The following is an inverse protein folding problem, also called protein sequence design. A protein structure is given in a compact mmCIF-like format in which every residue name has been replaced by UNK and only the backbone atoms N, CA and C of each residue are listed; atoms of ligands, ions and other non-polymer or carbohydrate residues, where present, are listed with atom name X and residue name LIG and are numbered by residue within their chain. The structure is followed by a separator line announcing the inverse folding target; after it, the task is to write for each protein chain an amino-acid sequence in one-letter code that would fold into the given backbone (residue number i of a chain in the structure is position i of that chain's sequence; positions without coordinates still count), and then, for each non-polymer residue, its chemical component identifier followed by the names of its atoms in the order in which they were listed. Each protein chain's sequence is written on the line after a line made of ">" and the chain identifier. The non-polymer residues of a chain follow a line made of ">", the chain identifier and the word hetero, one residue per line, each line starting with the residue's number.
data_IF_018588778327
#
_entry.id   IF_018588778327
#
_cell.length_a   1.000
_cell.length_b   1.000
_cell.length_c   1.000
_cell.angle_alpha   90.00
_cell.angle_beta   90.00
_cell.angle_gamma   90.00
#
_symmetry.space_group_name_H-M   'P 1'
#
loop_
_entity.id
_entity.type
_entity.pdbx_description
1 polymer ?
#
# COMPACT_ATOMS: atom_id res chain seq x y z
N UNK A 1 -5.57 25.84 -12.48
CA UNK A 1 -6.45 24.22 -12.84
C UNK A 1 -5.25 23.31 -12.13
N UNK A 2 -6.43 23.11 -11.30
CA UNK A 2 -5.76 21.44 -10.89
C UNK A 2 -6.11 19.86 -11.48
N UNK A 3 -5.25 19.53 -12.05
CA UNK A 3 -5.85 18.03 -12.55
C UNK A 3 -5.51 16.94 -12.36
N UNK A 4 -4.77 16.92 -10.71
CA UNK A 4 -4.55 15.78 -9.53
C UNK A 4 -5.73 15.35 -9.18
N UNK A 5 -6.91 16.14 -9.21
CA UNK A 5 -8.03 16.19 -8.24
C UNK A 5 -8.59 14.27 -9.43
N UNK A 6 -8.75 15.00 -10.50
CA UNK A 6 -9.30 14.31 -11.37
C UNK A 6 -8.77 12.79 -11.49
N UNK A 7 -7.32 13.06 -11.27
CA UNK A 7 -6.61 11.49 -11.59
C UNK A 7 -6.81 10.42 -10.41
N UNK A 8 -7.07 11.77 -9.30
CA UNK A 8 -6.85 10.98 -7.77
C UNK A 8 -8.67 10.24 -8.19
N UNK A 9 -9.81 11.03 -8.68
CA UNK A 9 -10.84 10.43 -7.85
C UNK A 9 -11.10 9.16 -9.01
N UNK A 10 -10.51 9.37 -10.34
CA UNK A 10 -10.87 8.31 -11.50
C UNK A 10 -10.23 6.92 -10.86
N UNK A 11 -8.90 7.64 -9.93
CA UNK A 11 -7.97 6.16 -9.68
C UNK A 11 -8.52 5.18 -8.84
N UNK A 12 -9.22 6.12 -7.53
CA UNK A 12 -9.96 5.18 -6.50
C UNK A 12 -11.32 4.48 -7.10
N UNK A 13 -11.93 5.21 -8.10
CA UNK A 13 -13.41 4.71 -8.60
C UNK A 13 -12.57 3.34 -9.58
N UNK A 14 -11.86 3.30 -9.85
CA UNK A 14 -11.31 2.48 -10.48
C UNK A 14 -10.88 0.84 -9.37
N UNK A 15 -10.16 1.65 -8.81
CA UNK A 15 -9.78 0.46 -7.64
C UNK A 15 -10.54 -0.10 -6.28
N UNK A 16 -12.15 0.94 -6.17
CA UNK A 16 -12.93 0.19 -5.49
C UNK A 16 -13.97 -0.45 -6.60
N UNK A 17 -14.00 -0.38 -7.93
CA UNK A 17 -14.51 -1.29 -8.54
C UNK A 17 -14.10 -2.71 -8.63
N UNK A 18 -12.12 -2.52 -8.99
CA UNK A 18 -12.00 -3.62 -9.22
C UNK A 18 -11.94 -4.45 -7.22
N UNK A 19 -11.51 -3.86 -6.37
CA UNK A 19 -12.34 -4.33 -5.13
C UNK A 19 -12.96 -4.78 -4.97
N UNK A 20 -14.45 -4.67 -5.44
CA UNK A 20 -15.58 -5.18 -5.41
C UNK A 20 -15.90 -6.23 -6.47
N UNK A 21 -15.36 -6.16 -7.62
CA UNK A 21 -15.15 -7.28 -8.27
C UNK A 21 -14.53 -9.07 -8.26
N UNK A 22 -13.46 -8.48 -7.30
CA UNK A 22 -12.32 -9.28 -6.58
C UNK A 22 -13.09 -10.02 -5.41
N UNK A 23 -13.78 -9.31 -4.99
CA UNK A 23 -14.51 -9.75 -3.87
C UNK A 23 -15.75 -10.48 -4.00
N UNK A 24 -17.03 -9.93 -4.94
CA UNK A 24 -18.10 -10.90 -5.50
C UNK A 24 -17.84 -11.48 -6.37
N UNK A 25 -16.69 -11.97 -7.48
CA UNK A 25 -16.27 -12.93 -8.23
C UNK A 25 -15.52 -14.22 -7.69
N UNK A 26 -14.50 -13.51 -6.65
CA UNK A 26 -13.41 -14.73 -6.15
C UNK A 26 -13.36 -15.09 -5.08
N UNK A 27 -15.24 -14.88 -4.37
CA UNK A 27 -14.84 -15.25 -3.34
C UNK A 27 -14.69 -16.40 -2.48
N UNK A 28 -14.02 -17.89 -3.15
CA UNK A 28 -12.77 -18.67 -2.89
C UNK A 28 -11.61 -18.99 -2.75
N UNK A 29 -11.37 -17.21 -3.16
CA UNK A 29 -10.06 -17.21 -3.50
C UNK A 29 -9.34 -16.83 -2.12
N UNK A 30 -7.97 -17.91 -1.71
CA UNK A 30 -7.38 -16.87 -0.44
C UNK A 30 -6.65 -15.80 -0.86
N UNK A 31 -6.32 -15.45 -1.84
CA UNK A 31 -5.35 -13.98 -2.92
C UNK A 31 -6.20 -12.75 -3.05
N UNK A 32 -7.78 -13.18 -3.28
CA UNK A 32 -8.84 -12.34 -3.59
C UNK A 32 -8.95 -11.44 -2.29
N UNK A 33 -9.09 -11.31 -1.42
CA UNK A 33 -9.68 -10.68 -0.33
C UNK A 33 -8.28 -9.90 0.12
N UNK A 34 -7.14 -10.36 0.52
CA UNK A 34 -6.24 -9.40 0.10
C UNK A 34 -5.66 -8.10 -0.14
N UNK A 35 -5.80 -9.07 -1.68
CA UNK A 35 -5.73 -8.00 -2.38
C UNK A 35 -7.16 -6.89 -2.65
N UNK A 36 -8.00 -6.77 -2.76
CA UNK A 36 -9.54 -6.13 -2.52
C UNK A 36 -9.10 -5.11 -1.27
N UNK A 37 -8.65 -6.17 -0.13
CA UNK A 37 -8.29 -5.00 0.88
C UNK A 37 -7.55 -3.98 0.23
N UNK A 38 -6.43 -4.43 -0.32
CA UNK A 38 -5.41 -3.10 -0.48
C UNK A 38 -6.03 -2.10 -1.41
N UNK A 39 -6.72 -2.77 -2.72
CA UNK A 39 -7.45 -2.40 -3.61
C UNK A 39 -8.39 -0.67 -2.56
N UNK A 40 -9.14 -1.11 -1.85
CA UNK A 40 -9.65 -0.76 -0.93
C UNK A 40 -8.72 0.94 -0.12
N UNK A 41 -7.87 0.31 0.49
CA UNK A 41 -6.50 1.09 0.96
C UNK A 41 -6.09 1.93 0.20
N UNK A 42 -5.74 1.63 -0.97
CA UNK A 42 -5.19 2.60 -2.12
C UNK A 42 -6.65 3.67 -2.44
N UNK A 43 -8.05 3.07 -2.55
CA UNK A 43 -8.76 3.82 -3.43
C UNK A 43 -9.50 4.71 -2.23
N UNK A 44 -8.92 4.61 -0.65
CA UNK A 44 -9.12 5.22 0.03
C UNK A 44 -7.92 6.62 0.27
N UNK A 45 -6.67 6.29 -0.25
CA UNK A 45 -5.77 7.23 -0.38
C UNK A 45 -6.32 8.40 -1.29
N UNK A 46 -6.40 7.82 -2.73
CA UNK A 46 -6.56 8.41 -3.68
C UNK A 46 -7.69 9.28 -3.23
N UNK A 47 -9.00 8.67 -2.63
CA UNK A 47 -10.05 9.99 -2.16
C UNK A 47 -9.75 10.90 -1.35
N UNK A 48 -8.49 10.49 -0.53
CA UNK A 48 -8.65 11.57 0.11
C UNK A 48 -7.55 12.77 -0.36
N UNK A 49 -6.45 12.65 -1.12
CA UNK A 49 -6.03 13.68 -1.71
C UNK A 49 -7.16 14.22 -2.74
N UNK A 50 -8.01 13.80 -3.79
CA UNK A 50 -8.78 14.37 -4.21
C UNK A 50 -10.17 15.55 -3.21
N UNK A 51 -10.59 14.75 -1.90
CA UNK A 51 -11.16 15.73 -1.06
C UNK A 51 -9.75 16.88 -0.19
N UNK A 52 -8.90 16.48 -0.03
CA UNK A 52 -8.02 17.34 0.59
C UNK A 52 -7.79 18.56 -0.75
N UNK A 53 -7.64 18.64 -1.27
CA UNK A 53 -7.58 19.57 -2.84
C UNK A 53 -8.90 20.15 -3.47
N UNK A 54 -9.71 19.68 -2.86
CA UNK A 54 -10.71 20.20 -3.16
C UNK A 54 -11.59 20.76 -1.96
N UNK A 55 -11.68 20.41 -0.74
CA UNK A 55 -11.89 20.92 0.45
C UNK A 55 -11.00 21.62 1.04
N UNK A 56 -9.60 22.13 1.17
CA UNK A 56 -8.68 22.37 2.06
C UNK A 56 -8.53 21.65 3.08
N UNK A 57 -9.35 21.02 3.59
CA UNK A 57 -9.34 20.01 5.03
C UNK A 57 -8.27 19.63 5.22
N UNK A 58 -7.24 19.47 5.88
CA UNK A 58 -6.49 18.90 6.40
C UNK A 58 -6.60 17.52 6.75
N UNK A 59 -7.97 17.70 7.77
CA UNK A 59 -8.09 16.45 8.18
C UNK A 59 -7.97 15.06 7.12
N UNK A 60 -8.24 15.46 5.88
CA UNK A 60 -8.26 14.35 4.78
C UNK A 60 -6.88 14.00 4.62
N UNK A 61 -6.13 14.90 5.07
CA UNK A 61 -4.34 14.54 4.89
C UNK A 61 -3.75 13.29 5.93
N UNK A 62 -4.32 13.65 6.88
CA UNK A 62 -4.34 12.43 8.41
C UNK A 62 -4.59 11.22 8.34
N UNK A 63 -5.97 11.41 7.43
CA UNK A 63 -6.96 10.18 7.18
C UNK A 63 -6.09 9.04 5.82
N UNK A 64 -5.12 10.20 5.17
CA UNK A 64 -4.37 9.74 3.57
C UNK A 64 -2.99 9.07 4.61
N UNK A 65 -2.26 9.89 5.11
CA UNK A 65 -1.74 9.33 6.40
C UNK A 65 -1.55 7.81 7.44
N UNK A 66 -3.11 8.06 7.94
CA UNK A 66 -3.46 6.57 8.34
C UNK A 66 -3.28 5.37 7.65
N UNK A 67 -4.00 5.63 6.53
CA UNK A 67 -4.53 4.90 5.29
C UNK A 67 -3.20 4.18 4.74
N UNK A 68 -1.92 5.00 4.69
CA UNK A 68 -0.52 4.27 3.96
C UNK A 68 0.56 4.08 4.78
N UNK A 69 0.05 4.56 5.94
CA UNK A 69 0.73 3.35 7.28
C UNK A 69 0.19 2.04 7.45
N UNK A 70 -1.05 1.77 7.29
CA UNK A 70 -1.19 0.16 7.18
C UNK A 70 -0.25 -0.70 5.89
N UNK A 71 -0.25 0.04 4.41
CA UNK A 71 -0.30 -0.64 3.78
C UNK A 71 1.17 -1.67 3.89
N UNK A 72 1.98 -1.67 4.79
CA UNK A 72 3.63 -2.47 4.75
C UNK A 72 2.69 -3.56 5.67
N UNK A 73 2.24 -3.46 6.87
CA UNK A 73 1.99 -4.69 7.38
C UNK A 73 0.51 -5.26 6.72
N UNK A 74 0.03 -4.53 6.34
CA UNK A 74 -0.97 -5.57 5.08
C UNK A 74 -0.30 -6.74 4.19
N UNK A 75 0.73 -5.99 3.75
CA UNK A 75 1.53 -6.82 2.63
C UNK A 75 2.23 -7.98 3.12
N UNK A 76 2.48 -7.32 4.62
CA UNK A 76 3.46 -8.57 5.17
C UNK A 76 2.74 -9.43 5.67
N UNK A 77 1.53 -9.14 6.59
CA UNK A 77 0.74 -10.43 6.99
C UNK A 77 -0.09 -11.12 5.42
N UNK A 78 -0.43 -10.50 4.63
CA UNK A 78 -0.69 -10.97 3.71
C UNK A 78 0.26 -12.18 3.07
N UNK A 79 1.50 -11.80 2.72
CA UNK A 79 2.85 -12.92 2.09
C UNK A 79 2.88 -13.84 3.24
N UNK A 80 3.11 -13.44 4.68
CA UNK A 80 3.31 -14.53 5.82
C UNK A 80 1.82 -15.33 5.39
N UNK A 81 0.38 -15.02 5.24
CA UNK A 81 -0.16 -15.81 5.41
C UNK A 81 -0.26 -16.90 4.09
N UNK A 82 -0.18 -16.43 3.05
CA UNK A 82 0.35 -16.91 1.99
C UNK A 82 1.09 -18.27 1.29
N UNK A 83 2.72 -17.65 1.67
CA UNK A 83 3.81 -18.52 1.18
C UNK A 83 4.24 -19.43 2.75
N UNK A 84 3.24 -19.07 4.02
CA UNK A 84 3.87 -20.08 5.03
C UNK A 84 2.63 -21.39 5.01
N UNK A 85 2.75 -22.30 4.83
CA UNK A 85 1.64 -23.77 5.30
C UNK A 85 1.10 -23.35 6.77
N UNK A 86 -0.41 -23.33 6.86
CA UNK A 86 -0.91 -22.59 8.35
C UNK A 86 -0.37 -22.53 9.82
N UNK A 87 0.55 -23.75 9.98
CA UNK A 87 0.67 -24.31 11.04
C UNK A 87 1.97 -23.68 12.44
N UNK A 88 2.06 -22.39 12.00
CA UNK A 88 3.05 -21.65 12.56
C UNK A 88 3.06 -20.92 12.76
N UNK A 89 2.24 -19.92 12.61
CA UNK A 89 2.02 -18.70 12.31
C UNK A 89 1.15 -17.92 13.53
N UNK A 90 1.68 -18.46 15.02
CA UNK A 90 0.66 -18.15 16.17
C UNK A 90 -0.11 -16.70 15.60
N UNK A 91 -1.28 -16.76 16.03
CA UNK A 91 -2.49 -15.46 15.36
C UNK A 91 -1.34 -14.06 16.60
N UNK A 92 -0.84 -13.78 17.45
CA UNK A 92 -0.05 -13.19 18.10
C UNK A 92 0.99 -12.40 17.01
N UNK A 93 1.91 -13.05 16.15
CA UNK A 93 2.53 -12.56 15.16
C UNK A 93 1.51 -11.62 14.35
N UNK A 94 0.72 -11.91 14.00
CA UNK A 94 -0.33 -11.31 12.60
C UNK A 94 -0.99 -9.84 13.44
N UNK A 95 -0.83 -9.86 14.91
CA UNK A 95 -1.20 -8.89 15.74
C UNK A 95 -0.16 -7.74 16.09
N UNK A 96 1.29 -8.54 16.26
CA UNK A 96 2.39 -7.94 16.28
C UNK A 96 2.88 -6.76 15.13
N UNK A 97 2.38 -7.39 14.22
CA UNK A 97 3.12 -6.76 12.69
C UNK A 97 2.08 -5.66 12.89
N UNK A 98 1.17 -5.37 12.97
CA UNK A 98 0.25 -3.61 13.29
C UNK A 98 0.47 -2.77 14.69
N UNK A 99 1.16 -3.40 15.20
CA UNK A 99 1.90 -2.74 16.55
C UNK A 99 2.57 -1.08 16.01
N UNK A 100 3.06 -1.21 15.39
CA UNK A 100 3.57 -0.05 14.76
C UNK A 100 2.69 1.01 13.62
N UNK A 101 1.82 0.77 12.73
CA UNK A 101 1.15 1.30 11.95
C UNK A 101 0.07 1.83 12.89
N UNK A 102 -0.45 1.07 14.35
CA UNK A 102 -1.28 1.64 15.04
C UNK A 102 -0.79 2.45 16.12
N UNK A 103 0.27 2.67 16.39
CA UNK A 103 1.03 3.54 16.85
C UNK A 103 1.06 4.84 16.36
N UNK A 104 1.65 4.85 15.06
CA UNK A 104 1.34 6.37 13.94
C UNK A 104 -0.13 6.60 13.68
N UNK A 105 -1.24 5.65 13.33
CA UNK A 105 -2.78 6.02 13.77
C UNK A 105 -2.61 6.82 15.26
N UNK A 106 -2.50 6.55 16.29
CA UNK A 106 -2.93 6.95 17.39
C UNK A 106 -2.29 7.97 17.92
N UNK A 107 -1.26 8.72 17.28
CA UNK A 107 -0.60 9.93 16.87
C UNK A 107 -0.86 10.72 16.24
N UNK A 108 -0.87 10.04 14.61
CA UNK A 108 -1.79 11.12 13.65
C UNK A 108 -3.26 11.88 14.52
N UNK A 109 -4.00 11.00 15.22
CA UNK A 109 -5.41 11.49 15.50
C UNK A 109 -5.29 12.36 16.72
N UNK A 110 -4.20 12.33 17.93
CA UNK A 110 -3.54 12.71 19.38
C UNK A 110 -3.32 14.19 18.89
N UNK A 111 -2.22 14.49 17.93
CA UNK A 111 -1.86 15.35 17.72
C UNK A 111 -2.65 16.03 16.31
N UNK A 112 -2.78 17.37 17.10
CA UNK A 112 -3.58 18.60 15.93
C UNK A 112 -2.83 19.06 15.25
N UNK A 113 -1.55 19.41 14.60
CA UNK A 113 -0.32 19.83 14.19
C UNK A 113 0.44 18.43 13.42
N UNK A 114 -0.44 17.43 13.52
CA UNK A 114 -0.01 16.12 12.81
C UNK A 114 1.03 16.96 11.47
N UNK A 115 -0.62 17.32 10.32
CA UNK A 115 0.12 17.66 9.32
C UNK A 115 0.58 19.31 9.63
N UNK A 116 1.72 19.38 9.29
CA UNK A 116 2.74 20.95 8.96
C UNK A 116 2.02 21.77 7.59
N UNK A 117 2.12 20.80 6.41
CA UNK A 117 2.08 21.75 5.60
C UNK A 117 1.41 20.50 4.56
N UNK A 118 0.46 21.15 3.07
CA UNK A 118 -0.18 20.43 2.72
C UNK A 118 0.03 21.18 1.24
N UNK A 119 0.64 20.66 -0.09
CA UNK A 119 0.12 21.41 -1.08
C UNK A 119 -0.56 20.73 -2.58
N UNK A 120 -0.92 21.38 -3.12
CA UNK A 120 -1.68 20.62 -4.37
C UNK A 120 -1.07 21.06 -5.44
N UNK A 121 -0.10 19.82 -6.07
CA UNK A 121 0.83 20.78 -7.22
C UNK A 121 -0.50 19.56 -8.34
N UNK A 122 -0.39 20.32 -9.37
CA UNK A 122 -0.30 20.00 -10.81
C UNK A 122 -0.69 17.99 -11.43
N UNK A 123 0.54 17.67 -10.63
CA UNK A 123 0.94 16.02 -10.57
C UNK A 123 0.71 15.18 -9.25
N UNK A 124 0.88 15.80 -8.57
CA UNK A 124 1.33 14.89 -6.96
C UNK A 124 0.98 16.22 -6.11
N UNK A 125 0.35 15.36 -4.67
CA UNK A 125 0.05 16.13 -4.01
C UNK A 125 1.04 15.90 -2.76
N UNK A 126 1.36 17.19 -2.04
CA UNK A 126 2.83 16.64 -1.47
C UNK A 126 2.20 17.32 -0.09
N UNK A 127 3.41 16.53 1.29
CA UNK A 127 2.60 16.14 2.19
C UNK A 127 3.60 16.25 3.08
N UNK A 128 3.60 17.20 4.53
CA UNK A 128 4.94 17.20 5.63
C UNK A 128 3.89 16.89 6.67
N UNK A 129 5.22 16.11 7.27
CA UNK A 129 4.73 15.80 8.74
C UNK A 129 5.40 16.08 9.95
N UNK A 130 4.83 16.30 11.48
CA UNK A 130 5.89 16.45 12.17
C UNK A 130 6.75 15.58 12.49
N UNK A 131 6.60 14.20 12.19
CA UNK A 131 7.72 13.42 12.40
C UNK A 131 8.74 13.38 11.31
N UNK A 132 8.68 14.37 10.42
CA UNK A 132 9.97 15.19 9.46
C UNK A 132 10.80 15.70 10.35
N UNK A 133 10.45 16.15 10.90
CA UNK A 133 11.04 17.96 11.40
C UNK A 133 11.20 17.45 12.90
N UNK A 134 11.47 18.71 13.86
CA UNK A 134 12.77 18.75 14.91
C UNK A 134 12.80 17.89 16.39
N UNK A 135 11.89 17.72 16.85
CA UNK A 135 12.02 16.77 17.98
C UNK A 135 11.86 15.89 17.91
N UNK A 136 10.89 15.48 17.17
CA UNK A 136 9.67 14.19 16.14
C UNK A 136 10.79 13.56 15.13
N UNK A 137 11.52 13.66 14.62
CA UNK A 137 12.53 13.44 13.41
C UNK A 137 13.05 11.56 13.67
N UNK A 138 13.44 11.50 14.90
CA UNK A 138 14.24 10.31 15.63
C UNK A 138 12.44 8.98 15.09
N UNK A 139 11.64 9.78 14.92
CA UNK A 139 9.92 8.78 15.04
C UNK A 139 10.07 8.45 12.94
N UNK A 140 10.20 9.69 13.06
CA UNK A 140 10.29 9.49 11.21
C UNK A 140 11.07 8.77 10.76
N UNK A 141 12.03 8.32 11.23
CA UNK A 141 13.23 7.18 11.15
C UNK A 141 12.96 6.18 11.06
N UNK A 142 12.33 5.74 12.30
CA UNK A 142 11.59 4.78 13.02
C UNK A 142 10.14 4.40 11.59
N UNK A 143 9.36 5.33 11.32
CA UNK A 143 8.75 5.16 10.49
C UNK A 143 9.14 4.29 9.11
N UNK A 144 10.30 5.01 8.27
CA UNK A 144 10.50 4.91 7.16
C UNK A 144 11.53 3.54 7.60
N UNK A 145 11.92 3.27 8.80
CA UNK A 145 12.83 1.81 8.58
C UNK A 145 11.44 0.85 8.60
N UNK A 146 10.78 0.62 9.48
CA UNK A 146 9.63 0.01 9.63
C UNK A 146 8.82 0.12 7.91
N UNK A 147 8.63 0.48 6.93
CA UNK A 147 7.92 0.52 5.61
C UNK A 147 8.68 -0.30 4.57
N UNK A 148 10.40 0.36 5.09
CA UNK A 148 11.35 -0.54 4.35
C UNK A 148 11.47 -2.00 4.45
N UNK A 149 11.70 -2.09 5.69
CA UNK A 149 11.74 -3.40 6.56
C UNK A 149 10.86 -4.60 5.82
N UNK A 150 9.37 -3.88 6.20
CA UNK A 150 8.54 -4.82 6.22
C UNK A 150 7.95 -4.96 4.78
N UNK A 151 8.68 -4.11 3.91
CA UNK A 151 8.32 -4.56 2.31
C UNK A 151 9.23 -5.22 1.68
N UNK A 152 10.60 -5.00 2.49
CA UNK A 152 11.77 -5.74 1.94
C UNK A 152 11.20 -7.37 2.78
N UNK A 153 11.10 -8.06 3.92
CA UNK A 153 10.49 -8.80 4.27
C UNK A 153 9.49 -9.88 3.44
N UNK A 154 8.27 -8.97 2.86
CA UNK A 154 7.53 -9.88 2.36
C UNK A 154 8.44 -10.19 0.57
N UNK A 155 9.10 -9.38 -0.13
CA UNK A 155 9.41 -9.36 -1.08
C UNK A 155 10.70 -10.57 -0.95
N UNK A 156 11.30 -11.02 0.22
CA UNK A 156 12.45 -12.18 0.68
C UNK A 156 11.24 -13.36 0.59
N UNK A 157 10.22 -13.07 1.56
CA UNK A 157 9.09 -14.64 1.87
C UNK A 157 8.77 -14.88 0.50
N UNK A 158 8.18 -13.55 -0.53
CA UNK A 158 7.75 -14.55 -1.52
C UNK A 158 8.68 -15.27 -2.70
N UNK A 159 9.81 -14.07 -2.55
CA UNK A 159 11.23 -15.18 -3.39
C UNK A 159 11.57 -16.40 -2.70
N UNK A 160 11.45 -16.21 -1.54
CA UNK A 160 11.62 -18.04 -0.80
C UNK A 160 10.72 -18.92 -1.35
N UNK A 161 9.46 -18.46 -1.46
CA UNK A 161 8.29 -19.20 -1.67
C UNK A 161 8.29 -19.91 -3.05
N UNK A 162 8.98 -18.79 -4.11
CA UNK A 162 9.46 -19.54 -5.68
C UNK A 162 9.56 -20.15 -5.71
N UNK A 163 11.14 -20.09 -5.23
CA UNK A 163 12.32 -21.23 -5.35
C UNK A 163 11.90 -22.50 -4.81
N UNK A 164 11.05 -22.54 -4.10
CA UNK A 164 10.68 -23.77 -3.40
C UNK A 164 9.74 -24.58 -3.77
N UNK A 165 8.91 -23.79 -4.89
CA UNK A 165 7.84 -24.03 -5.44
C UNK A 165 7.89 -24.98 -6.35
N UNK A 166 7.23 -26.33 -6.90
CA UNK A 166 7.43 -27.25 -7.93
C UNK A 166 5.98 -27.26 -8.60
N UNK A 167 4.92 -26.31 -8.29
CA UNK A 167 3.79 -26.00 -9.29
C UNK A 167 3.86 -25.01 -10.16
N UNK A 168 3.99 -25.42 -11.28
CA UNK A 168 4.09 -24.04 -12.30
C UNK A 168 3.31 -22.85 -12.48
N UNK A 169 1.45 -23.38 -12.14
CA UNK A 169 1.16 -22.06 -12.16
C UNK A 169 0.73 -21.40 -10.81
N UNK A 170 1.60 -22.25 -9.53
CA UNK A 170 1.53 -21.14 -8.25
C UNK A 170 2.88 -20.42 -8.76
N UNK A 171 4.09 -20.99 -9.06
CA UNK A 171 5.20 -20.03 -9.42
C UNK A 171 4.83 -19.07 -10.42
N UNK A 172 3.89 -18.81 -11.11
CA UNK A 172 3.44 -17.83 -12.15
C UNK A 172 2.60 -17.12 -10.82
N UNK A 173 1.72 -17.44 -10.46
CA UNK A 173 1.29 -16.19 -8.93
C UNK A 173 2.23 -15.57 -8.77
N UNK A 174 3.15 -15.90 -7.87
CA UNK A 174 3.91 -15.27 -7.05
C UNK A 174 4.99 -14.77 -7.97
N UNK A 175 5.69 -14.88 -9.35
CA UNK A 175 6.21 -13.90 -10.02
C UNK A 175 5.54 -12.29 -10.01
N UNK A 176 4.03 -12.87 -10.80
CA UNK A 176 2.77 -11.69 -10.88
C UNK A 176 2.65 -10.74 -10.11
N UNK A 177 2.82 -11.24 -8.42
CA UNK A 177 2.84 -11.18 -7.24
C UNK A 177 3.64 -10.13 -7.12
N UNK A 178 5.07 -10.26 -7.26
CA UNK A 178 6.47 -9.79 -7.29
C UNK A 178 6.52 -8.84 -8.67
N UNK A 179 6.31 -8.94 -9.65
CA UNK A 179 6.26 -7.94 -10.89
C UNK A 179 5.20 -6.86 -10.56
N UNK A 180 4.10 -7.03 -9.48
CA UNK A 180 3.21 -5.92 -9.17
C UNK A 180 3.84 -5.31 -8.33
N UNK A 181 4.71 -5.88 -7.12
CA UNK A 181 4.86 -5.04 -6.06
C UNK A 181 6.63 -4.13 -6.98
N UNK A 182 6.94 -5.16 -7.50
CA UNK A 182 8.42 -4.29 -8.76
C UNK A 182 7.90 -3.13 -9.32
N UNK A 183 6.89 -3.36 -9.75
CA UNK A 183 6.50 -2.18 -10.67
C UNK A 183 5.57 -0.42 -10.41
N UNK A 184 4.61 -1.25 -8.80
CA UNK A 184 4.29 0.15 -8.13
C UNK A 184 5.84 0.51 -7.15
N UNK A 185 7.03 0.10 -6.78
CA UNK A 185 7.49 1.05 -6.21
C UNK A 185 9.59 1.08 -6.71
N UNK A 186 9.46 0.53 -7.89
CA UNK A 186 10.80 0.73 -8.48
C UNK A 186 10.78 2.47 -8.83
N UNK A 187 9.45 2.71 -10.26
CA UNK A 187 8.85 4.09 -10.24
C UNK A 187 9.17 5.29 -9.49
N UNK A 188 8.64 4.93 -8.30
CA UNK A 188 8.16 6.12 -7.09
C UNK A 188 10.01 6.20 -6.03
N UNK A 189 10.50 4.63 -6.31
CA UNK A 189 12.24 4.90 -5.43
C UNK A 189 13.15 5.44 -7.08
N UNK A 190 13.18 5.31 -8.11
CA UNK A 190 13.74 5.71 -8.99
C UNK A 190 13.28 7.63 -8.97
N UNK A 191 12.10 7.65 -9.40
CA UNK A 191 12.00 9.01 -9.06
C UNK A 191 12.23 9.91 -8.13
N UNK A 192 12.22 9.31 -6.48
CA UNK A 192 12.89 9.76 -5.37
C UNK A 192 14.37 10.20 -5.40
N UNK A 193 15.41 8.96 -6.01
CA UNK A 193 16.60 9.20 -6.08
C UNK A 193 17.00 10.55 -7.52
N UNK A 194 16.14 10.43 -8.39
CA UNK A 194 16.64 11.40 -9.45
C UNK A 194 15.93 12.98 -9.25
N UNK A 195 15.05 12.96 -7.55
CA UNK A 195 14.49 14.18 -7.84
C UNK A 195 14.02 14.37 -6.07
N UNK A 196 15.09 14.27 -4.97
CA UNK A 196 15.50 14.41 -3.86
C UNK A 196 14.62 14.82 -3.02
N UNK A 197 14.08 16.25 -4.30
CA UNK A 197 12.98 17.19 -2.88
C UNK A 197 11.43 16.96 -3.27
N UNK A 198 10.92 15.74 -4.18
CA UNK A 198 9.81 15.00 -4.05
C UNK A 198 9.52 13.76 -3.24
N UNK A 199 10.28 14.08 -1.95
CA UNK A 199 10.41 13.33 -1.32
C UNK A 199 8.99 13.16 -0.26
N UNK A 200 7.97 14.63 -0.41
CA UNK A 200 7.14 14.71 0.50
C UNK A 200 5.53 14.11 -0.45
N UNK A 201 5.92 13.97 -2.18
CA UNK A 201 5.17 13.57 -2.75
C UNK A 201 5.27 12.01 -3.21
N UNK A 202 5.89 11.43 -2.72
CA UNK A 202 6.41 10.15 -2.73
C UNK A 202 4.85 9.14 -2.45
N UNK A 203 4.09 9.27 -1.64
CA UNK A 203 3.11 8.65 -1.46
C UNK A 203 2.06 8.68 -2.55
N UNK A 204 2.10 10.05 -2.96
CA UNK A 204 1.09 10.29 -4.36
C UNK A 204 1.66 9.25 -5.39
N UNK A 205 3.15 9.18 -5.64
CA UNK A 205 3.27 9.18 -6.93
C UNK A 205 3.15 7.17 -6.96
N UNK A 206 3.25 7.06 -5.62
CA UNK A 206 3.45 5.76 -5.09
C UNK A 206 2.08 4.67 -5.92
N UNK A 207 1.13 5.51 -5.07
CA UNK A 207 -0.44 5.32 -5.12
C UNK A 207 -0.75 5.44 -7.05
N UNK A 208 0.01 6.33 -7.85
CA UNK A 208 -0.87 6.52 -9.00
C UNK A 208 -0.07 4.69 -9.75
N UNK A 209 0.82 3.96 -9.19
CA UNK A 209 1.05 2.98 -9.99
C UNK A 209 0.34 1.73 -8.65
N UNK A 210 -0.33 1.98 -8.67
CA UNK A 210 -1.57 1.13 -7.20
C UNK A 210 -2.35 0.21 -8.45
N UNK A 211 -2.97 0.71 -9.78
CA UNK A 211 -3.66 0.40 -10.65
C UNK A 211 -2.73 -1.09 -11.40
N UNK A 212 -1.40 -1.09 -11.79
CA UNK A 212 -0.67 -1.96 -11.84
C UNK A 212 -0.37 -3.26 -10.83
N UNK A 213 -0.69 -2.59 -9.36
CA UNK A 213 -1.00 -3.89 -8.16
C UNK A 213 -2.76 -4.71 -8.41
N UNK A 214 -3.20 -3.81 -8.48
CA UNK A 214 -4.90 -3.97 -8.71
C UNK A 214 -4.70 -5.32 -10.27
N UNK A 215 -4.36 -4.99 -11.12
CA UNK A 215 -4.73 -5.58 -12.74
C UNK A 215 -3.44 -7.12 -12.21
N UNK A 216 -2.50 -7.03 -11.70
CA UNK A 216 -1.69 -8.16 -11.37
C UNK A 216 -2.71 -8.89 -10.05
N UNK A 217 -2.93 -8.56 -9.61
CA UNK A 217 -3.81 -9.07 -8.40
C UNK A 217 -5.00 -10.01 -9.42
N UNK A 218 -5.81 -9.30 -10.27
CA UNK A 218 -6.83 -9.69 -11.00
C UNK A 218 -6.24 -11.28 -11.89
N UNK A 219 -5.48 -10.71 -12.67
CA UNK A 219 -4.51 -11.80 -12.89
C UNK A 219 -4.26 -13.07 -11.71
N UNK A 220 -3.58 -12.92 -10.74
CA UNK A 220 -3.22 -13.83 -9.45
C UNK A 220 -4.31 -14.74 -9.17
N UNK A 221 -5.68 -13.91 -8.47
CA UNK A 221 -6.62 -14.80 -8.79
C UNK A 221 -7.47 -15.47 -9.37
N UNK A 222 -7.33 -15.14 -11.11
CA UNK A 222 -7.87 -15.99 -12.15
C UNK A 222 -7.03 -17.17 -12.39
N UNK A 223 -5.77 -17.31 -12.22
CA UNK A 223 -4.92 -18.18 -12.37
C UNK A 223 -5.01 -19.39 -10.65
N UNK A 224 -5.46 -18.83 -10.06
CA UNK A 224 -5.74 -19.28 -8.30
C UNK A 224 -7.33 -19.95 -8.74
N UNK A 225 -8.18 -19.79 -9.47
CA UNK A 225 -9.30 -19.94 -9.98
C UNK A 225 -9.24 -21.27 -11.10
N UNK A 226 -8.29 -21.40 -11.71
CA UNK A 226 -7.94 -22.65 -12.63
C UNK A 226 -7.34 -23.69 -12.04
N UNK A 227 -6.14 -23.10 -10.86
CA UNK A 227 -5.71 -24.23 -9.79
C UNK A 227 -6.65 -25.48 -8.97
N UNK A 228 -8.32 -24.51 -9.11
CA UNK A 228 -9.47 -25.14 -8.29
C UNK A 228 -10.04 -25.85 -9.05
N UNK A 229 -10.18 -26.13 -10.38
CA UNK A 229 -10.76 -26.53 -11.25
C UNK A 229 -10.04 -28.00 -12.26
#
# INVERSE_FOLDING_TARGET
>A
MCFTPLVSISTAIIEFIIAAYLILHFKKSKIAKPIAIFCVLLGIYQLTEFLLCTTSYQFWAKIGFITTAFLPALALHFTINYTKNKERINKRLGLLIYLIPTFYFLMALAKENFILNTSCGNYFVTMRYIIQTGIYKPLGFIYLFYYISFVAIACVLFLNHYKKQKNILKKEIDVDVIIAVIISLIPAVVLLFLFPMIAFAFPSIYCQFAIAFAIAGLIACHLEKKLKN
#
